data_IF_347223201039
#
_entry.id   IF_347223201039
#
_cell.length_a   1.000
_cell.length_b   1.000
_cell.length_c   1.000
_cell.angle_alpha   90.00
_cell.angle_beta   90.00
_cell.angle_gamma   90.00
#
_symmetry.space_group_name_H-M   'P 1'
#
loop_
_entity.id
_entity.type
_entity.pdbx_description
1 polymer ?
#
# COMPACT_ATOMS: atom_id res chain seq x y z
N UNK A 1 -12.90 17.68 30.64
CA UNK A 1 -12.49 18.71 29.60
C UNK A 1 -13.39 18.76 28.65
N UNK A 2 -14.32 19.61 28.29
CA UNK A 2 -15.27 19.68 27.49
C UNK A 2 -14.55 19.61 25.50
N UNK A 3 -14.69 19.10 25.27
CA UNK A 3 -14.66 18.26 23.35
C UNK A 3 -15.09 19.83 23.07
N UNK A 4 -14.18 20.97 22.65
CA UNK A 4 -14.35 22.05 21.12
C UNK A 4 -15.09 20.92 19.99
N UNK A 5 -16.56 21.56 20.04
CA UNK A 5 -17.11 20.88 19.21
C UNK A 5 -16.38 22.27 17.98
N UNK A 6 -16.30 21.15 16.65
CA UNK A 6 -15.52 21.34 15.60
C UNK A 6 -16.32 21.77 14.70
N UNK A 7 -16.46 23.10 13.88
CA UNK A 7 -16.82 23.85 13.00
C UNK A 7 -17.33 22.51 11.66
N UNK A 8 -18.16 23.10 11.22
CA UNK A 8 -18.68 21.74 10.15
C UNK A 8 -17.67 21.68 9.07
N UNK A 9 -17.20 23.16 8.61
CA UNK A 9 -16.09 22.66 7.51
C UNK A 9 -14.79 22.44 7.95
N UNK A 10 -14.26 22.38 9.21
CA UNK A 10 -13.49 21.51 9.67
C UNK A 10 -13.39 20.01 9.63
N UNK A 11 -15.14 19.42 10.10
CA UNK A 11 -15.56 18.17 9.61
C UNK A 11 -15.56 18.08 8.48
N UNK A 12 -16.11 18.46 7.45
CA UNK A 12 -15.91 18.24 5.93
C UNK A 12 -14.21 18.07 5.74
N UNK A 13 -13.29 18.90 6.26
CA UNK A 13 -12.42 18.49 5.07
C UNK A 13 -11.15 17.35 6.81
N UNK A 14 -11.63 17.06 7.37
CA UNK A 14 -11.22 16.08 7.82
C UNK A 14 -11.72 14.56 7.30
N UNK A 15 -13.24 14.47 7.20
CA UNK A 15 -13.50 13.49 5.80
C UNK A 15 -13.24 13.35 4.44
N UNK A 16 -12.58 14.62 4.00
CA UNK A 16 -12.07 14.73 2.29
C UNK A 16 -10.21 14.14 2.54
N UNK A 17 -10.08 14.38 3.63
CA UNK A 17 -8.83 14.12 3.57
C UNK A 17 -8.71 12.56 4.20
N UNK A 18 -9.61 11.91 4.78
CA UNK A 18 -9.61 10.41 4.33
C UNK A 18 -10.11 9.78 3.39
N UNK A 19 -11.06 10.23 2.40
CA UNK A 19 -11.28 9.88 1.20
C UNK A 19 -10.01 9.90 0.32
N UNK A 20 -9.32 11.03 0.41
CA UNK A 20 -8.13 11.37 -0.54
C UNK A 20 -7.02 10.62 0.01
N UNK A 21 -6.86 9.97 1.10
CA UNK A 21 -5.61 9.41 1.54
C UNK A 21 -6.25 7.87 1.18
N UNK A 22 -7.58 7.30 1.52
CA UNK A 22 -7.67 6.18 1.19
C UNK A 22 -8.24 5.64 -0.70
N UNK A 23 -8.57 6.93 -1.31
CA UNK A 23 -8.04 6.37 -2.47
C UNK A 23 -6.55 6.47 -2.87
N UNK A 24 -5.63 6.88 -2.79
CA UNK A 24 -4.33 7.13 -2.64
C UNK A 24 -3.77 5.90 -2.42
N UNK A 25 -4.07 4.93 -1.29
CA UNK A 25 -3.55 4.19 -1.19
C UNK A 25 -4.42 2.76 -1.69
N UNK A 26 -5.99 2.65 -2.17
CA UNK A 26 -6.36 2.24 -2.99
C UNK A 26 -5.90 2.04 -4.31
N UNK A 27 -5.18 2.63 -4.76
CA UNK A 27 -4.70 3.14 -6.26
C UNK A 27 -3.31 2.10 -6.38
N UNK A 28 -3.02 1.80 -5.33
CA UNK A 28 -1.37 1.27 -5.47
C UNK A 28 -1.54 -0.47 -6.12
N UNK A 29 -2.74 -1.06 -5.42
CA UNK A 29 -2.84 -2.40 -6.16
C UNK A 29 -2.66 -2.57 -7.69
N UNK A 30 -4.26 -1.57 -8.22
CA UNK A 30 -3.87 -1.72 -9.73
C UNK A 30 -2.82 -0.84 -10.28
N UNK A 31 -1.74 0.04 -9.93
CA UNK A 31 -0.75 0.43 -10.32
C UNK A 31 0.32 -0.27 -10.43
N UNK A 32 0.40 -1.12 -9.04
CA UNK A 32 1.68 -2.11 -9.23
C UNK A 32 1.30 -3.34 -10.22
N UNK A 33 -0.15 -3.86 -10.23
CA UNK A 33 -0.36 -4.78 -11.28
C UNK A 33 -0.24 -4.79 -12.58
N UNK A 34 -0.67 -3.40 -12.80
CA UNK A 34 -0.27 -2.79 -14.39
C UNK A 34 0.73 -2.29 -14.74
N UNK A 35 2.11 -1.64 -13.83
CA UNK A 35 3.11 -1.19 -13.97
C UNK A 35 3.01 0.17 -14.00
N UNK A 36 2.16 0.80 -13.51
CA UNK A 36 2.03 2.08 -13.83
C UNK A 36 2.71 2.99 -12.99
N UNK A 37 4.29 3.35 -13.79
CA UNK A 37 5.35 4.50 -13.06
C UNK A 37 4.76 5.73 -12.72
N UNK A 38 3.90 6.36 -14.29
CA UNK A 38 3.19 8.09 -13.93
C UNK A 38 2.09 7.90 -13.12
N UNK A 39 1.62 6.27 -12.31
CA UNK A 39 0.78 7.20 -10.83
C UNK A 39 1.69 6.57 -9.54
N UNK A 40 2.68 5.84 -9.53
CA UNK A 40 3.89 6.01 -8.36
C UNK A 40 4.40 7.09 -8.56
N UNK A 41 4.86 7.87 -9.58
CA UNK A 41 5.76 9.14 -9.29
C UNK A 41 4.71 10.37 -9.07
N UNK A 42 3.89 10.15 -9.47
CA UNK A 42 2.32 11.49 -9.31
C UNK A 42 2.22 11.26 -7.55
N UNK A 43 2.05 9.94 -6.94
CA UNK A 43 1.57 10.01 -5.28
C UNK A 43 2.67 9.70 -4.51
N UNK A 44 3.89 9.58 -4.74
CA UNK A 44 4.96 10.19 -3.96
C UNK A 44 5.60 11.37 -4.02
N UNK A 45 6.08 12.11 -3.02
CA UNK A 45 7.12 13.46 -2.83
C UNK A 45 8.20 13.08 -3.73
N UNK A 46 9.00 14.08 -3.83
CA UNK A 46 10.09 13.67 -4.90
C UNK A 46 11.60 13.37 -4.08
N UNK A 47 11.59 13.47 -2.89
CA UNK A 47 12.39 12.40 -2.18
C UNK A 47 11.77 11.43 -1.48
N UNK A 48 10.60 10.70 -1.82
CA UNK A 48 9.85 9.82 -1.20
C UNK A 48 10.92 8.54 -1.23
N UNK A 49 10.96 7.36 -0.05
CA UNK A 49 11.18 6.35 0.11
C UNK A 49 10.19 5.34 0.01
N UNK A 50 10.78 4.43 -1.27
CA UNK A 50 10.13 2.87 -0.56
C UNK A 50 11.00 2.03 -0.19
N UNK A 51 10.69 1.51 1.31
CA UNK A 51 11.60 0.66 2.18
C UNK A 51 10.95 -0.52 1.63
N UNK A 52 11.55 -1.73 1.16
CA UNK A 52 10.54 -2.69 0.75
C UNK A 52 11.64 -4.10 2.06
N UNK A 53 11.89 -3.35 3.19
CA UNK A 53 12.50 -4.91 3.81
C UNK A 53 14.43 -5.11 3.67
N UNK A 54 14.89 -5.94 4.35
CA UNK A 54 16.23 -6.49 4.14
C UNK A 54 15.91 -7.29 2.38
N UNK A 55 15.39 -8.26 2.26
CA UNK A 55 15.38 -8.86 0.73
C UNK A 55 15.19 -8.34 -0.40
N UNK A 56 14.54 -6.53 -0.45
CA UNK A 56 14.37 -6.18 -1.36
C UNK A 56 15.14 -5.17 -1.97
N UNK A 57 15.14 -4.73 -2.62
CA UNK A 57 16.09 -3.60 -3.04
C UNK A 57 14.14 -1.95 -3.16
N UNK A 58 15.08 -1.39 -2.68
CA UNK A 58 14.78 0.32 -2.49
C UNK A 58 14.65 1.15 -3.08
N UNK A 59 13.65 1.40 -3.22
CA UNK A 59 13.54 3.09 -3.95
C UNK A 59 14.10 4.44 -3.27
N UNK A 60 14.40 5.56 -3.33
CA UNK A 60 14.05 6.86 -2.72
C UNK A 60 14.12 7.37 -4.26
N UNK A 61 12.88 8.74 -4.47
CA UNK A 61 13.08 9.50 -5.25
C UNK A 61 11.77 9.01 -5.73
N UNK A 62 10.88 9.66 -5.99
CA UNK A 62 9.28 9.47 -7.53
C UNK A 62 9.86 9.12 -8.46
N UNK A 63 10.63 9.15 -9.30
CA UNK A 63 10.85 8.48 -10.54
C UNK A 63 11.87 7.39 -9.82
N UNK A 64 12.64 7.05 -9.16
CA UNK A 64 13.64 5.59 -8.90
C UNK A 64 12.13 4.53 -8.25
N UNK A 65 11.37 4.96 -7.48
CA UNK A 65 10.17 4.23 -7.42
C UNK A 65 8.59 4.10 -8.77
N UNK A 66 8.92 4.41 -9.10
CA UNK A 66 7.96 4.55 -10.94
C UNK A 66 8.97 3.92 -12.00
N UNK A 67 10.18 3.86 -12.04
CA UNK A 67 11.21 2.88 -12.51
C UNK A 67 10.93 1.55 -12.30
N UNK A 68 10.99 0.95 -10.64
CA UNK A 68 10.64 0.00 -9.93
C UNK A 68 9.73 -0.89 -10.49
N UNK A 69 8.66 -0.13 -11.06
CA UNK A 69 7.04 -0.80 -11.56
C UNK A 69 7.58 -1.19 -13.19
N UNK A 70 8.57 -0.37 -13.65
CA UNK A 70 8.84 -0.53 -15.30
C UNK A 70 10.03 -2.11 -15.36
N UNK A 71 10.61 -2.31 -13.96
CA UNK A 71 11.98 -2.99 -14.07
C UNK A 71 11.61 -4.61 -14.59
N UNK A 72 12.52 -5.32 -15.48
CA UNK A 72 12.20 -6.15 -16.03
C UNK A 72 11.67 -7.12 -14.84
N UNK A 73 12.05 -7.35 -13.88
CA UNK A 73 11.46 -8.47 -12.84
C UNK A 73 10.41 -7.96 -12.80
N UNK A 74 9.51 -7.29 -12.41
CA UNK A 74 8.34 -6.64 -11.77
C UNK A 74 7.26 -6.70 -13.01
N UNK A 75 8.02 -6.28 -14.53
CA UNK A 75 7.11 -6.89 -15.49
C UNK A 75 7.07 -8.31 -16.22
N UNK A 76 8.05 -8.90 -15.75
CA UNK A 76 7.73 -10.50 -15.90
C UNK A 76 6.70 -10.74 -14.30
N UNK A 77 7.12 -10.66 -13.52
CA UNK A 77 5.76 -10.99 -12.19
C UNK A 77 4.19 -10.64 -12.96
N UNK A 78 4.11 -9.22 -13.65
CA UNK A 78 2.91 -9.10 -13.41
C UNK A 78 2.42 -9.85 -15.02
N UNK A 79 3.00 -10.16 -15.97
CA UNK A 79 2.91 -11.37 -16.77
C UNK A 79 2.30 -12.43 -16.47
N UNK A 80 3.10 -12.88 -14.99
CA UNK A 80 3.07 -14.41 -14.83
C UNK A 80 1.81 -14.22 -13.61
N UNK A 81 0.96 -13.19 -13.59
CA UNK A 81 -0.35 -12.88 -13.28
C UNK A 81 -0.23 -12.64 -11.61
N UNK A 82 0.98 -11.89 -11.16
CA UNK A 82 0.78 -11.20 -9.93
C UNK A 82 -0.35 -10.36 -9.68
N UNK A 83 -0.55 -11.02 -8.57
CA UNK A 83 -1.85 -9.44 -8.11
C UNK A 83 -1.51 -9.28 -6.48
N UNK A 84 -1.66 -7.84 -6.70
CA UNK A 84 -1.97 -7.18 -4.74
C UNK A 84 -3.14 -6.74 -4.00
N UNK A 85 -3.35 -7.97 -2.79
CA UNK A 85 -4.27 -7.26 -2.09
C UNK A 85 -3.98 -6.18 -0.89
N UNK A 86 -4.66 -5.20 -0.48
CA UNK A 86 -4.42 -4.84 0.47
C UNK A 86 -5.55 -5.24 1.76
N UNK A 87 -5.23 -5.43 2.90
CA UNK A 87 -6.74 -5.06 3.72
C UNK A 87 -7.11 -3.80 3.83
N UNK A 88 -8.86 -3.52 4.39
CA UNK A 88 -8.70 -2.06 5.19
C UNK A 88 -7.77 -1.63 5.63
N UNK A 89 -7.14 -0.01 5.45
CA UNK A 89 -6.13 0.05 6.42
C UNK A 89 -6.99 0.66 7.44
N UNK A 90 -5.87 1.42 8.46
CA UNK A 90 -6.12 1.90 9.84
C UNK A 90 -5.42 3.14 9.10
N UNK A 91 -5.97 4.18 9.32
CA UNK A 91 -5.37 5.26 9.51
C UNK A 91 -5.30 6.50 10.77
N UNK A 92 -4.47 7.11 10.67
CA UNK A 92 -4.76 8.39 11.81
C UNK A 92 -4.14 9.20 11.03
N UNK A 93 -4.42 10.68 10.85
CA UNK A 93 -4.59 12.18 10.74
C UNK A 93 -4.03 12.76 11.67
N UNK A 94 -2.62 13.49 11.57
CA UNK A 94 -2.39 15.20 12.79
C UNK A 94 -2.11 15.73 12.23
N UNK A 95 -2.75 16.38 11.56
CA UNK A 95 -2.46 18.31 11.49
C UNK A 95 -1.84 17.42 9.74
N UNK A 96 -0.79 18.27 9.10
CA UNK A 96 -0.58 17.59 7.74
C UNK A 96 0.12 16.65 7.51
N UNK A 97 0.11 15.52 8.66
CA UNK A 97 0.98 14.16 8.36
C UNK A 97 -0.05 13.41 8.67
N UNK A 98 -0.40 12.35 7.75
CA UNK A 98 -0.60 11.10 8.36
C UNK A 98 0.46 10.00 8.37
N UNK A 99 -0.67 8.84 8.78
CA UNK A 99 0.09 7.16 9.05
C UNK A 99 -1.03 6.56 8.51
N UNK A 100 -0.65 5.71 7.48
CA UNK A 100 -1.78 4.52 7.42
C UNK A 100 -1.14 3.11 7.32
N UNK A 101 -1.62 1.90 8.01
CA UNK A 101 -1.52 1.03 8.12
C UNK A 101 -1.91 -0.51 7.59
N UNK A 102 -1.62 -0.99 6.76
CA UNK A 102 -2.67 -1.82 6.09
C UNK A 102 -1.44 -3.30 6.50
N UNK A 103 -2.36 -4.59 5.83
CA UNK A 103 -1.66 -5.79 5.28
C UNK A 103 -1.41 -5.58 3.68
N UNK A 104 -0.23 -6.66 3.30
CA UNK A 104 -0.36 -6.71 1.77
C UNK A 104 -0.29 -7.90 1.35
N UNK A 105 -1.26 -8.78 0.83
CA UNK A 105 -0.82 -9.79 0.48
C UNK A 105 -0.11 -10.13 -0.95
N UNK A 106 0.54 -10.67 -1.49
CA UNK A 106 0.63 -11.02 -3.06
C UNK A 106 0.11 -12.34 -2.84
N UNK A 107 0.11 -12.41 -4.63
CA UNK A 107 -0.87 -13.49 -4.77
C UNK A 107 -0.08 -14.06 -6.04
N UNK A 108 -0.02 -15.16 -6.34
CA UNK A 108 0.48 -15.47 -7.58
C UNK A 108 -0.26 -17.04 -8.17
N UNK A 109 -0.39 -17.21 -9.44
CA UNK A 109 -1.23 -18.40 -9.84
C UNK A 109 -0.59 -19.58 -9.40
N UNK A 110 -1.23 -20.33 -9.77
CA UNK A 110 -0.70 -21.95 -9.54
C UNK A 110 -0.13 -22.61 -10.81
N UNK A 111 0.96 -22.75 -10.81
CA UNK A 111 1.85 -23.64 -12.40
C UNK A 111 1.58 -24.76 -12.60
N UNK A 112 0.89 -25.41 -11.20
CA UNK A 112 0.59 -27.28 -11.29
C UNK A 112 -0.25 -27.37 -11.21
N UNK A 113 -0.41 -28.38 -10.90
CA UNK A 113 -1.63 -28.69 -10.27
C UNK A 113 -3.11 -29.22 -11.02
N UNK A 114 -3.98 -29.79 -10.24
CA UNK A 114 -5.63 -29.98 -11.23
C UNK A 114 -6.05 -28.90 -11.34
N UNK A 115 -6.84 -28.57 -12.82
CA UNK A 115 -7.99 -27.30 -13.39
C UNK A 115 -9.48 -27.52 -12.78
N UNK A 116 -9.35 -27.25 -11.77
CA UNK A 116 -10.98 -26.98 -11.13
C UNK A 116 -11.73 -25.90 -11.59
N UNK A 117 -12.97 -26.75 -12.30
CA UNK A 117 -14.16 -25.47 -13.09
C UNK A 117 -14.80 -25.48 -11.20
N UNK A 118 -15.13 -24.00 -11.48
CA UNK A 118 -16.09 -23.56 -10.60
C UNK A 118 -17.53 -22.92 -11.74
N UNK A 119 -18.55 -23.71 -11.32
CA UNK A 119 -19.70 -23.44 -12.39
C UNK A 119 -20.11 -21.67 -12.30
N UNK A 120 -20.65 -20.90 -13.29
CA UNK A 120 -20.63 -19.57 -13.86
C UNK A 120 -18.84 -19.07 -13.26
N UNK A 121 -17.88 -18.97 -12.75
CA UNK A 121 -17.00 -18.23 -12.47
C UNK A 121 -15.28 -19.23 -13.04
N UNK A 122 -15.58 -20.13 -13.89
CA UNK A 122 -14.96 -20.31 -15.29
C UNK A 122 -13.85 -21.98 -14.27
N UNK A 123 -12.65 -21.40 -14.90
CA UNK A 123 -11.54 -22.71 -14.97
C UNK A 123 -10.04 -22.00 -14.03
N UNK A 124 -10.01 -22.81 -13.20
CA UNK A 124 -8.54 -22.64 -12.80
C UNK A 124 -7.72 -23.20 -12.07
N UNK A 125 -6.51 -23.34 -11.73
CA UNK A 125 -5.36 -23.79 -10.91
C UNK A 125 -5.32 -23.46 -9.62
N UNK A 126 -6.28 -22.31 -9.21
CA UNK A 126 -6.14 -21.50 -7.75
C UNK A 126 -4.93 -20.64 -8.11
N UNK A 127 -4.66 -19.59 -6.93
CA UNK A 127 -3.94 -18.86 -6.40
C UNK A 127 -3.16 -19.60 -5.03
N UNK A 128 -2.38 -19.36 -4.68
CA UNK A 128 -1.56 -19.25 -3.73
C UNK A 128 -0.85 -17.61 -2.97
N UNK A 129 -0.95 -17.49 -1.66
CA UNK A 129 -0.33 -16.34 -1.40
C UNK A 129 1.67 -16.49 -1.29
N UNK A 130 1.88 -15.64 -1.86
CA UNK A 130 3.40 -15.84 -1.96
C UNK A 130 3.83 -15.20 -1.13
N UNK A 131 3.24 -14.11 -0.54
CA UNK A 131 3.80 -13.24 0.55
C UNK A 131 2.83 -12.12 1.53
N UNK A 132 3.06 -12.45 2.43
CA UNK A 132 2.27 -11.41 3.63
C UNK A 132 3.22 -10.37 4.41
N UNK A 133 3.10 -9.26 4.12
CA UNK A 133 3.84 -7.99 4.92
C UNK A 133 2.78 -6.94 5.52
N UNK A 134 2.93 -6.46 6.28
CA UNK A 134 2.59 -5.01 6.50
C UNK A 134 3.43 -3.95 5.93
N UNK A 135 2.34 -3.11 5.90
CA UNK A 135 2.68 -2.20 4.99
C UNK A 135 2.50 -0.76 5.72
N UNK A 136 3.20 0.32 6.02
CA UNK A 136 3.17 1.51 6.30
C UNK A 136 3.51 1.87 5.56
N UNK A 137 2.39 3.55 5.36
CA UNK A 137 2.46 4.47 4.97
C UNK A 137 2.78 5.83 5.53
N UNK A 138 3.48 6.48 5.39
CA UNK A 138 3.42 7.63 6.36
C UNK A 138 3.90 8.82 5.19
N UNK A 139 2.72 9.88 5.23
CA UNK A 139 2.18 10.68 4.35
C UNK A 139 2.16 12.50 4.87
N UNK A 140 2.26 12.81 3.95
CA UNK A 140 2.35 14.42 3.95
C UNK A 140 1.63 15.33 2.70
N UNK A 141 0.63 16.28 3.89
CA UNK A 141 0.43 17.22 2.85
C UNK A 141 0.97 18.27 2.14
N UNK A 142 0.66 18.34 0.68
CA UNK A 142 1.17 19.23 -0.27
C UNK A 142 0.59 20.32 -0.68
N UNK A 143 0.71 21.41 -1.09
CA UNK A 143 -0.29 22.34 -2.18
C UNK A 143 -1.06 21.68 -3.33
N UNK A 144 -0.70 20.35 -3.48
CA UNK A 144 -1.13 19.36 -4.61
C UNK A 144 -2.21 18.09 -3.92
N UNK A 145 -2.21 18.02 -2.11
CA UNK A 145 -2.86 17.74 -1.77
C UNK A 145 -1.88 16.16 -1.24
N UNK A 146 -2.59 15.05 -0.71
CA UNK A 146 -1.81 14.17 0.23
C UNK A 146 -0.63 13.38 -1.21
N UNK A 147 0.84 13.30 -0.12
CA UNK A 147 1.49 12.28 -0.62
C UNK A 147 2.05 11.63 0.10
N UNK A 148 2.58 10.26 -0.41
CA UNK A 148 3.84 9.36 -0.17
C UNK A 148 4.92 10.01 0.65
N UNK A 149 5.37 10.10 1.72
CA UNK A 149 6.90 10.50 2.02
C UNK A 149 7.49 9.14 2.26
N UNK A 150 7.29 8.35 2.77
CA UNK A 150 7.58 7.00 2.68
C UNK A 150 7.05 5.53 2.80
N UNK A 151 7.04 4.16 2.56
CA UNK A 151 5.97 3.62 2.37
C UNK A 151 7.22 2.42 2.67
N UNK A 152 6.79 1.51 3.88
CA UNK A 152 7.51 0.47 4.65
C UNK A 152 6.78 -0.73 4.35
N UNK A 153 7.43 -1.50 4.31
CA UNK A 153 6.87 -2.92 4.46
C UNK A 153 7.99 -4.22 5.04
N UNK A 154 7.16 -4.55 5.78
CA UNK A 154 7.99 -6.09 6.77
C UNK A 154 7.26 -6.90 6.54
N UNK A 155 8.27 -8.42 6.45
CA UNK A 155 7.29 -9.34 6.38
C UNK A 155 7.21 -9.90 7.29
N UNK A 156 5.51 -10.29 7.35
CA UNK A 156 4.31 -11.19 8.25
C UNK A 156 5.12 -12.50 8.61
N UNK A 157 6.36 -12.93 9.49
CA UNK A 157 7.01 -13.97 9.66
C UNK A 157 7.19 -13.93 11.24
N UNK A 158 6.57 -13.13 12.16
CA UNK A 158 6.52 -13.46 13.78
C UNK A 158 7.39 -12.62 14.30
N UNK A 159 8.69 -11.85 13.73
CA UNK A 159 9.76 -10.52 13.93
C UNK A 159 9.05 -9.60 14.39
N UNK A 160 9.73 -8.61 15.33
CA UNK A 160 9.49 -7.55 15.72
C UNK A 160 9.20 -6.42 14.96
N UNK A 161 10.17 -5.95 13.71
CA UNK A 161 10.02 -5.10 13.00
C UNK A 161 8.58 -4.84 12.23
N UNK A 162 8.12 -6.13 11.88
CA UNK A 162 6.60 -6.31 11.23
C UNK A 162 5.34 -5.84 12.40
N UNK A 163 5.52 -6.82 13.63
CA UNK A 163 4.75 -6.41 15.01
C UNK A 163 5.09 -4.98 15.37
N UNK A 164 5.91 -4.39 15.61
CA UNK A 164 6.15 -2.62 15.88
C UNK A 164 5.21 -2.28 14.87
N UNK A 165 5.27 -2.09 13.58
CA UNK A 165 4.71 -1.85 12.80
C UNK A 165 3.04 -1.71 12.90
N UNK A 166 2.34 -2.59 13.27
CA UNK A 166 1.34 -3.18 13.43
C UNK A 166 0.36 -2.52 15.24
N UNK A 167 1.37 -2.63 15.92
CA UNK A 167 0.79 -2.28 17.50
C UNK A 167 1.53 -0.29 16.65
N UNK A 168 2.23 0.08 16.05
CA UNK A 168 2.00 1.75 16.06
C UNK A 168 0.68 2.11 15.41
N UNK A 169 -0.03 1.62 14.72
CA UNK A 169 -1.23 2.24 14.26
C UNK A 169 -2.11 2.14 15.57
N UNK A 170 -2.29 1.40 16.46
CA UNK A 170 -3.70 0.88 17.77
C UNK A 170 -3.04 2.27 18.32
N UNK A 171 -4.52 2.82 18.99
CA UNK A 171 -4.18 3.95 20.04
C UNK A 171 -3.20 3.05 21.16
N UNK A 172 -2.62 3.88 22.37
CA UNK A 172 -2.20 3.53 23.18
C UNK A 172 -3.12 2.93 23.98
N UNK A 173 -3.26 1.92 24.57
CA UNK A 173 -4.05 1.75 26.00
C UNK A 173 -3.53 2.49 27.45
#
# INVERSE_FOLDING_TARGET
MQKKELTIERRIRAIEDRLEIYNLIAGHPPSADTGSAAYAEAVFTADGVFDRGPDLSGAVGNKAIGANLQSAGHQSAIAGGLAHFTSLPHLTINGDTAVVVSYLQILTPKKSGEIVEVPNHGRSRGYHIHRVVTNRWDLVRTPSGWKIKRRTLRLVDGSEPARDILRGALPAA
#
